data_IF_569649153748
#
_entry.id   IF_569649153748
#
_cell.length_a   1.000
_cell.length_b   1.000
_cell.length_c   1.000
_cell.angle_alpha   90.00
_cell.angle_beta   90.00
_cell.angle_gamma   90.00
#
_symmetry.space_group_name_H-M   'P 1'
#
loop_
_entity.id
_entity.type
_entity.pdbx_description
1 polymer ?
#
# COMPACT_ATOMS: atom_id res chain seq x y z
N UNK A 1 17.51 -26.16 26.19
CA UNK A 1 18.01 -26.02 24.73
C UNK A 1 18.88 -26.27 24.15
N UNK A 2 18.42 -26.92 22.98
CA UNK A 2 20.10 -27.83 21.90
C UNK A 2 20.46 -26.44 21.36
N UNK A 3 22.08 -26.66 20.81
CA UNK A 3 22.87 -25.71 20.01
C UNK A 3 21.78 -25.37 18.51
N UNK A 4 20.93 -26.49 18.23
CA UNK A 4 20.21 -26.49 17.07
C UNK A 4 19.20 -25.66 17.46
N UNK A 5 18.23 -25.77 18.56
CA UNK A 5 17.20 -25.13 18.84
C UNK A 5 17.47 -23.46 19.02
N UNK A 6 18.43 -22.92 19.65
CA UNK A 6 19.31 -21.78 20.01
C UNK A 6 19.36 -20.86 18.73
N UNK A 7 20.02 -21.66 18.01
CA UNK A 7 19.83 -20.96 16.52
C UNK A 7 19.03 -20.91 15.83
N UNK A 8 17.86 -21.58 15.79
CA UNK A 8 16.65 -21.38 15.24
C UNK A 8 16.00 -20.27 15.89
N UNK A 9 16.10 -20.16 17.24
CA UNK A 9 15.07 -19.19 17.70
C UNK A 9 15.94 -17.62 17.60
N UNK A 10 17.32 -17.65 17.59
CA UNK A 10 18.02 -16.24 17.32
C UNK A 10 17.78 -16.04 15.46
N UNK A 11 17.59 -16.60 14.59
CA UNK A 11 17.09 -16.51 13.50
C UNK A 11 15.58 -16.60 13.16
N UNK A 12 15.28 -17.01 13.83
CA UNK A 12 12.94 -16.75 14.07
C UNK A 12 13.29 -14.80 14.40
N UNK A 13 13.34 -14.95 15.57
CA UNK A 13 13.82 -13.37 16.38
C UNK A 13 14.50 -12.59 15.14
N UNK A 14 15.14 -12.61 14.65
CA UNK A 14 15.92 -11.70 13.62
C UNK A 14 15.22 -11.52 12.43
N UNK A 15 14.71 -12.69 11.84
CA UNK A 15 13.39 -12.48 10.81
C UNK A 15 12.49 -11.40 11.55
N UNK A 16 12.17 -12.00 12.45
CA UNK A 16 10.57 -11.34 13.01
C UNK A 16 10.55 -9.73 13.19
N UNK A 17 12.18 -9.27 13.69
CA UNK A 17 12.17 -8.00 14.06
C UNK A 17 12.47 -7.53 12.80
N UNK A 18 12.97 -8.07 12.01
CA UNK A 18 12.87 -7.12 10.32
C UNK A 18 11.85 -7.53 9.53
N UNK A 19 10.81 -7.99 10.37
CA UNK A 19 9.58 -8.17 9.39
C UNK A 19 9.20 -6.80 10.13
N UNK A 20 9.18 -6.75 11.33
CA UNK A 20 7.81 -5.50 12.39
C UNK A 20 8.93 -4.19 11.92
N UNK A 21 10.21 -4.18 11.07
CA UNK A 21 10.77 -2.98 10.89
C UNK A 21 10.32 -2.29 9.37
N UNK A 22 9.89 -3.66 8.80
CA UNK A 22 9.55 -3.14 7.39
C UNK A 22 8.16 -2.94 7.33
N UNK A 23 7.34 -3.42 7.98
CA UNK A 23 5.88 -2.84 8.11
C UNK A 23 6.06 -1.80 9.13
N UNK A 24 6.50 -1.10 9.87
CA UNK A 24 6.53 0.05 10.84
C UNK A 24 7.25 1.12 9.47
N UNK A 25 8.12 0.61 8.56
CA UNK A 25 8.73 1.27 7.50
C UNK A 25 7.67 1.94 6.44
N UNK A 26 6.99 1.05 6.26
CA UNK A 26 5.96 0.82 5.37
C UNK A 26 4.45 1.39 5.41
N UNK A 27 4.07 2.12 6.83
CA UNK A 27 3.37 2.62 7.51
C UNK A 27 3.57 3.96 7.25
N UNK A 28 5.14 4.58 8.20
CA UNK A 28 5.79 5.70 7.74
C UNK A 28 5.79 6.34 6.21
N UNK A 29 6.07 5.65 5.65
CA UNK A 29 6.03 5.95 4.05
C UNK A 29 4.29 6.22 3.45
N UNK A 30 3.81 5.39 3.86
CA UNK A 30 1.78 5.75 3.79
C UNK A 30 1.58 6.86 4.30
N UNK A 31 2.19 7.22 5.11
CA UNK A 31 1.86 8.71 5.75
C UNK A 31 2.47 9.72 5.23
N UNK A 32 3.17 9.74 4.62
CA UNK A 32 4.39 10.34 4.06
C UNK A 32 3.61 10.71 2.67
N UNK A 33 2.79 9.59 2.18
CA UNK A 33 2.49 10.28 1.00
C UNK A 33 0.78 10.80 0.98
N UNK A 34 0.20 10.75 2.05
CA UNK A 34 -1.18 10.68 2.37
C UNK A 34 -1.01 12.50 2.26
N UNK A 35 0.45 13.03 2.92
CA UNK A 35 0.11 14.22 2.88
C UNK A 35 1.19 14.88 2.24
N UNK A 36 1.80 14.44 1.43
CA UNK A 36 2.25 15.25 0.17
C UNK A 36 1.05 15.02 -0.92
N UNK A 37 0.53 14.26 -0.96
CA UNK A 37 -1.13 13.98 -1.60
C UNK A 37 -2.10 15.24 -1.50
N UNK A 38 -2.25 15.18 -0.54
CA UNK A 38 -3.37 15.89 0.45
C UNK A 38 -2.53 17.48 -0.06
N UNK A 39 -1.50 17.74 0.02
CA UNK A 39 -0.99 19.42 -0.10
C UNK A 39 -0.56 19.65 -1.69
N UNK A 40 -0.72 18.46 -2.34
CA UNK A 40 -0.80 18.93 -3.73
C UNK A 40 -2.16 19.00 -4.45
N UNK A 41 -3.47 18.61 -3.83
CA UNK A 41 -4.44 18.40 -3.79
C UNK A 41 -5.13 19.99 -3.42
N UNK A 42 -4.85 20.39 -2.00
CA UNK A 42 -5.04 21.66 -1.83
C UNK A 42 -4.67 23.11 -2.64
N UNK A 43 -3.48 22.85 -2.98
CA UNK A 43 -2.78 23.57 -3.88
C UNK A 43 -2.91 23.59 -5.45
N UNK A 44 -3.23 22.68 -5.77
CA UNK A 44 -4.27 22.26 -6.94
C UNK A 44 -5.45 22.66 -7.35
N UNK A 45 -6.18 22.95 -5.86
CA UNK A 45 -7.79 23.33 -5.26
C UNK A 45 -7.73 25.21 -5.74
N UNK A 46 -6.47 25.48 -5.09
CA UNK A 46 -6.44 26.85 -5.24
C UNK A 46 -6.43 27.10 -6.51
N UNK A 47 -5.07 26.73 -7.38
CA UNK A 47 -5.11 27.35 -8.56
C UNK A 47 -6.18 27.45 -9.78
N UNK A 48 -6.96 26.14 -9.42
CA UNK A 48 -7.79 26.18 -10.02
C UNK A 48 -9.00 26.88 -9.76
N UNK A 49 -9.66 27.15 -8.86
CA UNK A 49 -9.97 28.61 -7.78
C UNK A 49 -9.80 29.94 -8.83
N UNK A 50 -8.57 29.76 -9.01
CA UNK A 50 -7.55 31.58 -9.66
C UNK A 50 -7.95 31.22 -11.15
N UNK A 51 -7.75 29.89 -11.60
CA UNK A 51 -8.07 29.68 -13.30
C UNK A 51 -9.41 29.99 -13.42
N UNK A 52 -10.11 29.47 -12.67
CA UNK A 52 -11.79 29.53 -13.58
C UNK A 52 -12.22 31.06 -13.06
N UNK A 53 -11.46 31.85 -12.43
CA UNK A 53 -11.71 33.38 -12.28
C UNK A 53 -11.42 34.02 -13.22
N UNK A 54 -10.03 34.00 -13.44
CA UNK A 54 -8.84 34.58 -14.41
C UNK A 54 -8.91 34.16 -15.41
N UNK A 55 -9.52 32.93 -16.13
CA UNK A 55 -9.43 32.30 -17.33
C UNK A 55 -8.14 32.87 -18.22
N UNK A 56 -7.04 32.56 -17.68
CA UNK A 56 -5.52 33.06 -17.45
C UNK A 56 -5.23 31.59 -18.51
N UNK A 57 -4.59 32.05 -19.44
CA UNK A 57 -3.77 30.79 -20.34
C UNK A 57 -2.35 30.36 -19.03
N UNK A 58 -1.89 31.11 -18.33
CA UNK A 58 -0.71 31.27 -17.59
C UNK A 58 -1.06 30.29 -16.40
N UNK A 59 -2.91 30.83 -15.71
CA UNK A 59 -2.97 30.03 -14.43
C UNK A 59 -3.43 28.19 -15.38
N UNK A 60 -3.93 28.31 -16.40
CA UNK A 60 -4.54 27.04 -17.07
C UNK A 60 -3.32 25.77 -17.01
N UNK A 61 -1.70 26.97 -17.38
CA UNK A 61 -0.35 25.97 -17.62
C UNK A 61 -0.17 25.40 -16.54
N UNK A 62 -0.39 26.39 -15.45
CA UNK A 62 0.17 26.11 -13.96
C UNK A 62 -0.51 25.21 -13.39
N UNK A 63 -1.81 24.71 -13.61
CA UNK A 63 -2.60 22.92 -13.49
C UNK A 63 -2.44 22.21 -13.72
N UNK A 64 -1.46 22.28 -15.17
CA UNK A 64 -1.50 20.90 -16.13
C UNK A 64 -0.12 20.77 -15.20
N UNK A 65 1.03 21.75 -15.17
CA UNK A 65 2.47 21.26 -14.15
C UNK A 65 2.11 21.06 -12.75
N UNK A 66 1.55 21.29 -12.16
CA UNK A 66 1.40 21.19 -10.70
C UNK A 66 0.96 19.57 -10.66
N UNK A 67 0.14 19.30 -11.84
CA UNK A 67 -0.49 18.03 -11.38
C UNK A 67 0.52 16.70 -11.77
N UNK A 68 1.36 16.71 -12.85
CA UNK A 68 2.49 16.18 -13.27
C UNK A 68 3.30 15.31 -11.80
N UNK A 69 4.05 16.33 -11.04
CA UNK A 69 4.86 15.90 -9.98
C UNK A 69 3.37 14.70 -8.93
N UNK A 70 2.84 15.00 -8.29
CA UNK A 70 2.06 14.18 -7.68
C UNK A 70 1.52 12.66 -8.23
N UNK A 71 1.82 12.64 -9.83
CA UNK A 71 1.02 11.51 -10.96
C UNK A 71 2.70 10.89 -10.95
N UNK A 72 3.51 11.66 -11.12
CA UNK A 72 5.12 10.43 -10.78
C UNK A 72 5.38 9.84 -9.28
N UNK A 73 4.74 10.67 -8.21
CA UNK A 73 5.32 10.41 -7.01
C UNK A 73 4.05 9.32 -6.29
N UNK A 74 2.88 8.75 -6.79
CA UNK A 74 1.96 8.14 -6.83
C UNK A 74 2.60 6.99 -7.40
N UNK A 75 3.03 6.76 -8.70
CA UNK A 75 3.71 5.74 -9.80
C UNK A 75 5.06 5.69 -8.83
N UNK A 76 5.66 6.30 -8.29
CA UNK A 76 6.65 5.23 -7.64
C UNK A 76 6.21 4.70 -6.63
N UNK A 77 5.41 5.37 -5.65
CA UNK A 77 5.19 4.55 -4.34
C UNK A 77 4.35 3.12 -5.20
N UNK A 78 3.15 3.36 -5.85
CA UNK A 78 2.98 1.94 -6.52
C UNK A 78 4.13 0.82 -6.36
N UNK A 79 5.48 1.03 -7.32
CA UNK A 79 6.49 0.60 -7.88
C UNK A 79 7.02 -0.01 -6.05
N UNK A 80 7.22 1.08 -4.99
CA UNK A 80 8.16 0.93 -3.93
C UNK A 80 7.34 -0.20 -2.79
N UNK A 81 5.87 0.06 -2.68
CA UNK A 81 4.79 -0.80 -1.92
C UNK A 81 4.62 -2.40 -2.66
N UNK A 82 4.92 -2.31 -4.31
CA UNK A 82 4.94 -3.76 -4.49
C UNK A 82 6.20 -4.50 -4.01
N UNK A 83 7.35 -3.62 -4.25
CA UNK A 83 8.30 -4.32 -3.76
C UNK A 83 8.40 -4.72 -2.55
N UNK A 84 8.02 -3.55 -1.21
CA UNK A 84 7.77 -4.20 -0.26
C UNK A 84 7.22 -5.12 0.60
N UNK A 85 5.93 -5.44 -0.65
CA UNK A 85 5.32 -6.56 -0.46
C UNK A 85 6.03 -7.73 -0.72
N UNK A 86 6.55 -7.66 -1.68
CA UNK A 86 8.00 -9.32 -2.32
C UNK A 86 8.57 -9.53 -1.27
N UNK A 87 9.41 -8.35 -0.26
CA UNK A 87 10.03 -8.44 0.76
C UNK A 87 9.73 -9.24 1.63
N UNK A 88 8.68 -8.74 2.02
CA UNK A 88 7.28 -9.29 3.54
C UNK A 88 7.22 -10.70 3.26
N UNK A 89 6.76 -10.72 2.18
CA UNK A 89 6.24 -12.38 1.42
C UNK A 89 7.12 -13.26 1.69
N UNK A 90 8.61 -13.06 1.47
CA UNK A 90 9.57 -13.76 1.18
C UNK A 90 10.19 -13.84 2.63
N UNK A 91 9.98 -12.74 3.50
CA UNK A 91 10.39 -13.23 5.26
C UNK A 91 9.27 -13.86 5.85
N UNK A 92 8.07 -14.10 5.70
CA UNK A 92 7.09 -14.31 5.69
C UNK A 92 7.66 -15.94 5.91
N UNK A 93 7.68 -16.11 4.51
CA UNK A 93 7.83 -17.90 4.11
C UNK A 93 8.93 -18.01 4.84
N UNK A 94 9.96 -17.33 4.94
CA UNK A 94 11.50 -17.88 5.80
C UNK A 94 11.11 -17.98 7.08
N UNK A 95 10.10 -17.43 7.44
CA UNK A 95 9.58 -17.51 8.85
C UNK A 95 8.81 -19.11 8.96
N UNK A 96 7.98 -19.16 8.12
CA UNK A 96 7.32 -20.81 8.17
C UNK A 96 8.35 -21.69 7.70
N UNK A 97 9.41 -21.36 7.15
CA UNK A 97 10.48 -22.63 7.30
C UNK A 97 10.89 -22.97 8.49
N UNK A 98 11.89 -21.99 8.74
CA UNK A 98 12.65 -21.93 10.31
C UNK A 98 11.50 -22.81 11.73
N UNK A 99 9.84 -22.29 11.61
CA UNK A 99 8.95 -22.52 12.06
C UNK A 99 8.67 -24.12 12.23
N UNK A 100 8.75 -24.77 10.54
CA UNK A 100 8.61 -25.86 10.41
C UNK A 100 9.91 -26.79 11.13
N UNK A 101 10.83 -26.57 10.74
CA UNK A 101 12.65 -26.82 10.74
C UNK A 101 12.82 -27.42 12.55
N UNK A 102 11.57 -26.10 13.49
CA UNK A 102 11.68 -26.09 14.69
C UNK A 102 10.27 -27.33 15.29
N UNK A 103 9.41 -27.46 14.51
CA UNK A 103 8.40 -28.42 14.79
C UNK A 103 9.12 -29.60 14.91
N UNK A 104 10.51 -29.80 13.33
CA UNK A 104 10.92 -31.14 13.83
C UNK A 104 11.52 -31.42 14.85
N UNK A 105 12.53 -30.67 15.49
CA UNK A 105 13.43 -30.41 16.38
C UNK A 105 13.31 -30.42 17.72
N UNK A 106 11.48 -29.89 18.02
CA UNK A 106 11.17 -29.66 19.15
C UNK A 106 9.35 -29.77 19.32
N UNK A 107 8.65 -31.05 18.86
CA UNK A 107 7.31 -31.61 18.36
C UNK A 107 6.63 -30.67 19.58
N UNK A 108 6.70 -30.24 20.64
CA UNK A 108 5.85 -29.86 21.85
C UNK A 108 6.44 -28.72 21.77
N UNK A 109 6.74 -27.67 20.93
CA UNK A 109 6.96 -26.15 21.16
C UNK A 109 5.61 -25.69 20.61
N UNK A 110 4.96 -24.46 21.47
CA UNK A 110 4.17 -24.00 20.98
C UNK A 110 4.05 -22.66 20.28
N UNK A 111 5.80 -22.44 19.69
CA UNK A 111 6.25 -21.05 18.65
C UNK A 111 5.28 -21.40 17.44
N UNK A 112 5.27 -22.06 17.11
CA UNK A 112 4.33 -22.06 15.30
C UNK A 112 3.03 -21.62 14.84
N UNK A 113 2.05 -21.31 16.17
CA UNK A 113 0.86 -20.99 16.22
C UNK A 113 0.63 -19.21 15.16
N UNK A 114 1.25 -18.80 15.77
CA UNK A 114 1.08 -17.14 15.08
C UNK A 114 1.42 -16.59 13.88
N UNK A 115 2.50 -17.70 13.25
CA UNK A 115 3.06 -16.85 11.85
C UNK A 115 2.53 -18.02 10.53
N UNK A 116 1.89 -19.23 11.33
CA UNK A 116 1.43 -20.25 10.71
C UNK A 116 -0.44 -19.84 9.91
N UNK A 117 -1.01 -18.96 11.34
CA UNK A 117 -2.62 -17.98 10.94
C UNK A 117 -2.00 -16.90 10.13
N UNK A 118 -0.77 -16.31 10.11
CA UNK A 118 -0.71 -15.03 9.12
C UNK A 118 -0.04 -15.70 8.06
N UNK A 119 0.25 -16.35 7.25
CA UNK A 119 0.44 -16.97 6.33
C UNK A 119 -0.77 -17.63 5.47
N UNK A 120 -1.63 -18.00 6.88
CA UNK A 120 -2.77 -18.82 5.72
C UNK A 120 -3.85 -17.50 5.32
N UNK A 121 -3.89 -16.49 6.91
CA UNK A 121 -5.05 -15.48 6.40
C UNK A 121 -4.09 -14.83 5.11
N UNK A 122 -2.88 -14.68 4.55
CA UNK A 122 -2.08 -13.96 4.04
C UNK A 122 -2.43 -14.73 2.44
N UNK A 123 -3.00 -15.72 2.55
CA UNK A 123 -3.28 -16.99 1.04
C UNK A 123 -4.28 -16.81 0.83
N UNK A 124 -5.65 -15.79 1.97
CA UNK A 124 -6.99 -15.74 1.58
C UNK A 124 -7.77 -17.65 1.35
N UNK A 125 -7.09 -18.59 1.55
CA UNK A 125 -7.46 -19.49 1.57
C UNK A 125 -8.23 -19.69 2.94
N UNK A 126 -9.71 -19.74 2.23
CA UNK A 126 -10.72 -19.77 3.42
C UNK A 126 -11.06 -21.67 4.63
N UNK A 127 -10.84 -21.79 3.78
CA UNK A 127 -11.14 -23.42 3.72
C UNK A 127 -9.74 -23.67 5.10
N UNK A 128 -8.55 -23.49 4.65
CA UNK A 128 -7.31 -23.92 5.28
C UNK A 128 -7.42 -22.98 6.70
N UNK A 129 -7.78 -21.72 6.86
CA UNK A 129 -8.02 -20.62 8.09
C UNK A 129 -8.99 -21.10 9.09
N UNK A 130 -10.18 -21.81 8.19
CA UNK A 130 -11.33 -22.59 8.89
C UNK A 130 -10.78 -23.90 9.41
N UNK A 131 -10.09 -24.74 9.21
CA UNK A 131 -8.96 -26.00 9.53
C UNK A 131 -8.37 -25.62 10.34
N UNK A 132 -7.88 -24.50 10.18
CA UNK A 132 -6.84 -24.09 11.64
C UNK A 132 -7.34 -23.12 12.86
N UNK A 133 -8.56 -22.47 12.62
CA UNK A 133 -9.43 -22.14 13.85
C UNK A 133 -9.61 -23.68 14.60
N UNK A 134 -10.50 -24.63 14.01
CA UNK A 134 -10.86 -25.61 14.54
C UNK A 134 -9.76 -26.34 15.14
N UNK A 135 -8.63 -26.99 14.55
CA UNK A 135 -7.97 -27.24 15.15
C UNK A 135 -7.37 -27.01 16.24
N UNK A 136 -7.48 -25.56 16.61
CA UNK A 136 -6.44 -25.35 17.98
C UNK A 136 -7.64 -24.51 18.47
N UNK A 137 -9.03 -24.97 18.41
CA UNK A 137 -10.19 -24.42 19.28
C UNK A 137 -9.94 -23.07 19.56
N UNK A 138 -9.43 -21.97 18.83
CA UNK A 138 -9.84 -20.64 18.43
C UNK A 138 -11.24 -20.28 18.69
N UNK A 139 -11.71 -19.77 20.00
CA UNK A 139 -12.96 -18.76 19.94
C UNK A 139 -12.75 -17.65 19.05
N UNK A 140 -13.19 -17.56 17.93
CA UNK A 140 -13.39 -16.57 17.16
C UNK A 140 -14.14 -16.38 15.68
N UNK A 141 -14.75 -16.08 14.93
CA UNK A 141 -15.30 -15.85 13.76
C UNK A 141 -14.09 -15.76 12.94
N UNK A 142 -13.90 -17.02 11.90
CA UNK A 142 -12.48 -16.98 11.09
C UNK A 142 -13.01 -16.21 9.98
N UNK A 143 -14.29 -15.46 9.50
CA UNK A 143 -14.58 -14.86 8.64
C UNK A 143 -13.68 -13.06 9.30
N UNK A 144 -14.13 -12.59 9.98
CA UNK A 144 -13.51 -11.58 10.73
C UNK A 144 -12.57 -11.16 10.55
N UNK A 145 -11.54 -12.30 10.83
CA UNK A 145 -10.48 -12.33 11.18
C UNK A 145 -9.64 -11.99 9.66
N UNK A 146 -10.59 -13.04 8.39
CA UNK A 146 -10.22 -12.83 7.56
C UNK A 146 -10.50 -11.79 6.67
N UNK A 147 -11.71 -11.00 7.08
CA UNK A 147 -12.12 -9.49 6.49
C UNK A 147 -11.27 -8.74 6.73
N UNK A 148 -10.76 -8.72 8.44
CA UNK A 148 -9.58 -7.80 8.95
C UNK A 148 -8.47 -7.84 8.04
N UNK A 149 -7.89 -8.77 8.03
CA UNK A 149 -7.00 -9.02 7.32
C UNK A 149 -6.68 -8.47 5.32
N UNK A 150 -7.97 -9.00 4.73
CA UNK A 150 -7.96 -8.78 4.10
C UNK A 150 -8.06 -6.98 3.53
N UNK A 151 -8.86 -5.88 4.68
CA UNK A 151 -9.34 -4.77 4.42
C UNK A 151 -7.97 -3.79 4.66
N UNK A 152 -6.83 -4.29 4.95
CA UNK A 152 -5.70 -3.23 5.59
C UNK A 152 -4.76 -3.05 4.42
N UNK A 153 -4.35 -4.63 4.06
CA UNK A 153 -3.17 -4.27 2.93
C UNK A 153 -4.13 -4.13 0.97
N UNK A 154 -5.66 -4.70 1.37
CA UNK A 154 -6.03 -4.54 -0.16
C UNK A 154 -6.21 -2.60 -0.35
N UNK A 155 -6.96 -2.13 1.22
CA UNK A 155 -7.00 -0.88 1.15
C UNK A 155 -5.63 0.18 0.86
N UNK A 156 -4.66 0.01 1.49
CA UNK A 156 -3.79 0.61 0.79
C UNK A 156 -3.47 0.52 -0.33
N UNK A 157 -3.17 -0.04 -1.32
CA UNK A 157 -2.94 -0.27 -2.40
C UNK A 157 -4.03 0.61 -3.67
N UNK A 158 -5.24 0.01 -3.02
CA UNK A 158 -6.56 0.71 -3.94
C UNK A 158 -6.42 2.03 -3.74
N UNK A 159 -5.94 2.13 -2.20
CA UNK A 159 -6.00 4.43 -2.37
C UNK A 159 -4.82 4.81 -2.83
N UNK A 160 -3.88 4.14 -3.21
CA UNK A 160 -2.50 4.41 -3.85
C UNK A 160 -2.69 4.59 -5.22
N UNK A 161 -3.75 3.46 -6.28
CA UNK A 161 -4.36 3.53 -7.40
C UNK A 161 -5.34 4.50 -6.91
N UNK A 162 -6.26 4.97 -6.51
CA UNK A 162 -7.26 5.83 -6.80
C UNK A 162 -6.41 7.31 -6.64
N UNK A 163 -5.52 7.67 -5.90
CA UNK A 163 -4.61 8.89 -6.01
C UNK A 163 -4.04 9.13 -7.21
N UNK A 164 -3.66 7.56 -8.03
CA UNK A 164 -2.93 7.77 -9.29
C UNK A 164 -3.38 7.66 -10.75
N UNK A 165 -5.20 7.26 -10.30
CA UNK A 165 -6.22 7.97 -11.52
C UNK A 165 -7.14 9.03 -10.75
N UNK A 166 -6.90 9.39 -10.36
CA UNK A 166 -7.38 10.85 -9.62
C UNK A 166 -6.40 12.15 -10.24
N UNK A 167 -5.35 11.74 -10.12
CA UNK A 167 -4.12 12.54 -10.77
C UNK A 167 -4.10 12.65 -12.60
N UNK A 168 -4.42 11.60 -13.13
CA UNK A 168 -4.78 11.48 -14.77
C UNK A 168 -6.26 11.98 -14.70
N UNK A 169 -7.25 12.03 -14.32
CA UNK A 169 -8.22 12.39 -13.96
C UNK A 169 -8.08 14.33 -14.13
N UNK A 170 -7.45 14.23 -13.14
CA UNK A 170 -7.22 16.30 -12.54
C UNK A 170 -6.39 16.78 -13.97
N UNK A 171 -5.19 16.12 -14.43
CA UNK A 171 -4.29 16.62 -15.23
C UNK A 171 -5.09 16.53 -17.01
N UNK A 172 -5.73 15.01 -17.22
CA UNK A 172 -6.46 15.32 -18.24
C UNK A 172 -7.73 16.65 -18.43
N UNK A 173 -8.00 16.62 -17.52
CA UNK A 173 -9.36 17.95 -17.36
C UNK A 173 -8.79 19.18 -17.65
N UNK A 174 -7.25 19.59 -16.87
CA UNK A 174 -6.64 20.53 -17.19
C UNK A 174 -6.29 20.57 -18.58
N UNK A 175 -5.58 19.93 -18.96
CA UNK A 175 -5.15 19.91 -20.35
C UNK A 175 -6.05 20.53 -21.33
N UNK A 176 -7.50 19.14 -21.45
CA UNK A 176 -8.53 19.68 -21.93
C UNK A 176 -8.94 21.20 -22.37
N UNK A 177 -9.52 21.64 -21.31
CA UNK A 177 -9.73 23.08 -20.68
C UNK A 177 -8.67 24.11 -21.43
N UNK A 178 -7.01 23.78 -21.30
CA UNK A 178 -6.39 24.39 -21.80
C UNK A 178 -6.07 24.29 -23.52
N UNK A 179 -6.45 22.79 -23.66
CA UNK A 179 -6.56 23.17 -25.59
C UNK A 179 -7.36 24.08 -25.92
N UNK A 180 -8.86 23.71 -25.44
CA UNK A 180 -10.28 24.07 -25.79
C UNK A 180 -9.92 25.49 -25.87
N UNK A 181 -9.39 25.95 -24.36
CA UNK A 181 -9.22 27.94 -24.85
C UNK A 181 -8.01 28.63 -26.14
N UNK A 182 -7.10 27.66 -26.32
CA UNK A 182 -6.15 27.58 -27.30
C UNK A 182 -7.14 27.89 -29.02
N UNK A 183 -7.94 26.37 -28.85
CA UNK A 183 -8.87 27.03 -30.14
C UNK A 183 -9.79 28.35 -30.26
N UNK A 184 -10.36 28.61 -29.30
CA UNK A 184 -11.24 29.72 -29.10
C UNK A 184 -10.62 31.07 -29.54
N UNK A 185 -9.31 31.10 -28.67
CA UNK A 185 -8.46 32.07 -28.68
C UNK A 185 -7.53 32.36 -30.49
N UNK A 186 -7.03 31.39 -31.05
CA UNK A 186 -6.94 31.43 -32.34
C UNK A 186 -8.76 31.25 -33.53
N UNK A 187 -9.55 31.44 -32.49
CA UNK A 187 -10.70 31.97 -34.07
C UNK A 187 -11.43 32.98 -33.58
N UNK A 188 -10.81 33.98 -33.11
CA UNK A 188 -11.20 35.35 -32.32
C UNK A 188 -12.19 35.61 -31.85
N UNK A 189 -12.66 34.50 -31.18
CA UNK A 189 -14.15 34.42 -30.28
C UNK A 189 -14.08 35.40 -28.89
N UNK A 190 -12.94 35.15 -28.31
CA UNK A 190 -12.68 35.95 -27.03
C UNK A 190 -11.15 37.08 -27.33
N UNK A 191 -11.98 37.96 -27.75
CA UNK A 191 -11.49 39.26 -27.67
C UNK A 191 -11.73 40.43 -26.72
#
# INVERSE_FOLDING_TARGET
MDKAEIRLFEEWKANNDLLKFHEDLKQKRFAHFLTIQTAFLAFFALLAKDALVSLSMASLTALVLIAVPPLIISFYFIRVDTRSRAFVDTTNTRLLLIEKEWQDVSPDSHFSTYQQLFAVLSRHDEAMVEKYVRARNLNGDPFALLTRAKSAHASEHAILRMFWWLWIVLASAAALIHLTWHLFEGFGVVS
#
